data_IF_632322525006
#
_entry.id   IF_632322525006
#
_cell.length_a   1.000
_cell.length_b   1.000
_cell.length_c   1.000
_cell.angle_alpha   90.00
_cell.angle_beta   90.00
_cell.angle_gamma   90.00
#
_symmetry.space_group_name_H-M   'P 1'
#
loop_
_entity.id
_entity.type
_entity.pdbx_description
1 polymer ?
#
# COMPACT_ATOMS: atom_id res chain seq x y z
N UNK A 1 7.52 -10.50 22.29
CA UNK A 1 6.99 -9.47 22.15
C UNK A 1 8.64 -8.52 22.12
N UNK A 2 9.02 -8.30 23.04
CA UNK A 2 10.61 -7.98 23.27
C UNK A 2 11.22 -8.65 23.89
N UNK A 3 12.26 -9.05 23.81
CA UNK A 3 13.71 -9.70 24.26
C UNK A 3 14.61 -8.57 25.07
N UNK A 4 14.55 -8.73 26.70
CA UNK A 4 15.15 -7.48 27.59
C UNK A 4 15.74 -8.88 28.23
N UNK A 5 16.27 -8.07 29.63
CA UNK A 5 16.93 -8.29 30.62
C UNK A 5 17.83 -9.22 30.17
N UNK A 6 18.59 -10.55 31.20
CA UNK A 6 19.19 -11.57 31.01
C UNK A 6 19.26 -12.06 29.80
N UNK A 7 17.98 -12.39 28.65
CA UNK A 7 17.87 -13.32 27.74
C UNK A 7 18.46 -12.41 26.70
N UNK A 8 18.17 -11.12 26.59
CA UNK A 8 19.28 -9.93 25.82
C UNK A 8 20.71 -10.39 25.80
N UNK A 9 21.18 -9.97 27.31
CA UNK A 9 22.59 -10.13 27.37
C UNK A 9 23.15 -11.20 26.82
N UNK A 10 22.47 -12.36 27.60
CA UNK A 10 22.84 -13.55 26.89
C UNK A 10 23.21 -13.68 24.96
N UNK A 11 22.27 -12.93 24.52
CA UNK A 11 22.66 -12.76 23.05
C UNK A 11 22.96 -12.20 22.64
N UNK A 12 23.66 -11.27 23.17
CA UNK A 12 24.25 -9.85 22.75
C UNK A 12 25.85 -10.79 22.82
N UNK A 13 25.70 -11.25 24.10
CA UNK A 13 27.11 -11.89 24.94
C UNK A 13 27.84 -12.57 23.98
N UNK A 14 27.03 -13.53 23.80
CA UNK A 14 26.94 -14.47 22.57
C UNK A 14 27.32 -14.19 21.45
N UNK A 15 27.02 -13.01 20.66
CA UNK A 15 27.36 -12.78 19.59
C UNK A 15 28.50 -11.47 19.52
N UNK A 16 29.03 -10.90 20.40
CA UNK A 16 30.32 -10.49 20.58
C UNK A 16 31.36 -11.22 20.81
N UNK A 17 30.93 -12.80 21.44
CA UNK A 17 32.03 -13.48 21.79
C UNK A 17 32.21 -14.45 20.00
N UNK A 18 31.29 -14.12 19.37
CA UNK A 18 31.11 -15.31 17.94
C UNK A 18 30.94 -16.72 18.35
N UNK A 19 30.57 -16.88 19.85
CA UNK A 19 29.72 -18.44 20.21
C UNK A 19 29.01 -18.35 19.42
N UNK A 20 27.82 -17.34 19.51
CA UNK A 20 26.04 -17.53 18.83
C UNK A 20 25.89 -16.31 17.97
N UNK A 21 25.97 -16.44 17.04
CA UNK A 21 25.21 -15.50 15.88
C UNK A 21 24.31 -15.41 15.79
N UNK A 22 23.43 -14.77 16.42
CA UNK A 22 21.93 -14.55 17.10
C UNK A 22 21.21 -13.39 16.28
N UNK A 23 20.18 -13.10 15.76
CA UNK A 23 18.88 -12.08 15.57
C UNK A 23 17.95 -12.42 16.20
N UNK A 24 17.10 -11.25 16.85
CA UNK A 24 15.92 -11.17 18.08
C UNK A 24 15.30 -10.27 16.28
N UNK A 25 14.28 -11.07 16.11
CA UNK A 25 13.24 -10.44 15.77
C UNK A 25 11.71 -10.28 16.37
N UNK A 26 10.59 -9.29 16.01
CA UNK A 26 9.41 -9.35 16.36
C UNK A 26 8.87 -10.23 15.88
N UNK A 27 8.04 -11.33 16.93
CA UNK A 27 6.97 -12.04 16.02
C UNK A 27 5.82 -11.61 15.11
N UNK A 28 5.63 -12.12 14.10
CA UNK A 28 4.48 -11.47 13.54
C UNK A 28 3.13 -11.50 14.23
N UNK A 29 2.21 -10.65 13.48
CA UNK A 29 0.76 -10.74 14.21
C UNK A 29 0.79 -9.74 15.44
N UNK A 30 -0.86 -9.83 15.79
CA UNK A 30 -0.93 -9.26 17.03
C UNK A 30 -1.67 -10.20 17.67
N UNK A 31 -1.78 -9.94 19.32
CA UNK A 31 -2.47 -10.87 20.16
C UNK A 31 -2.75 -12.53 19.80
N UNK A 32 -4.14 -13.35 19.78
CA UNK A 32 -4.22 -14.32 19.11
C UNK A 32 -4.31 -14.73 18.08
N UNK A 33 -3.75 -13.86 16.77
CA UNK A 33 -3.36 -14.20 15.40
C UNK A 33 -1.76 -14.81 15.51
N UNK A 34 -1.11 -13.99 16.45
CA UNK A 34 0.29 -14.22 16.70
C UNK A 34 1.29 -15.32 16.69
N UNK A 35 0.19 -16.21 17.85
CA UNK A 35 0.50 -17.57 17.93
C UNK A 35 0.33 -18.60 16.80
N UNK A 36 -0.32 -18.23 15.89
CA UNK A 36 -1.00 -19.15 14.63
C UNK A 36 -0.19 -18.78 14.35
N UNK A 37 0.37 -17.54 13.18
CA UNK A 37 1.31 -17.10 12.68
C UNK A 37 2.91 -17.73 12.98
N UNK A 38 2.84 -17.88 14.36
CA UNK A 38 4.14 -18.67 14.49
C UNK A 38 3.87 -19.98 14.26
N UNK A 39 2.88 -20.43 14.54
CA UNK A 39 2.57 -21.90 14.21
C UNK A 39 3.04 -22.48 12.92
N UNK A 40 2.83 -21.37 11.70
CA UNK A 40 2.69 -21.30 10.46
C UNK A 40 3.91 -21.26 9.92
N UNK A 41 4.97 -20.48 10.79
CA UNK A 41 6.53 -20.30 10.54
C UNK A 41 7.07 -21.67 11.16
N UNK A 42 6.61 -22.32 12.38
CA UNK A 42 7.35 -23.26 12.31
C UNK A 42 7.08 -24.80 11.82
N UNK A 43 6.38 -24.96 11.61
CA UNK A 43 5.75 -25.80 10.44
C UNK A 43 6.36 -25.60 9.18
N UNK A 44 6.77 -24.65 8.74
CA UNK A 44 7.11 -24.49 7.33
C UNK A 44 8.69 -24.43 7.69
N UNK A 45 9.75 -24.47 8.69
CA UNK A 45 11.13 -24.71 9.66
C UNK A 45 11.58 -25.81 9.84
N UNK A 46 10.37 -26.56 10.40
CA UNK A 46 10.19 -27.37 11.03
C UNK A 46 10.64 -27.47 12.93
N UNK A 47 10.03 -26.23 13.28
CA UNK A 47 10.44 -26.11 14.58
C UNK A 47 9.31 -26.12 15.32
N UNK A 48 9.51 -26.14 16.88
CA UNK A 48 7.95 -25.61 17.58
C UNK A 48 7.81 -24.17 18.17
N UNK A 49 6.69 -23.99 18.32
CA UNK A 49 6.17 -22.82 18.76
C UNK A 49 6.36 -22.59 20.90
N UNK A 50 7.10 -22.08 21.27
CA UNK A 50 7.34 -22.23 22.69
C UNK A 50 6.60 -20.83 22.83
N UNK A 51 4.85 -21.66 23.96
CA UNK A 51 4.33 -20.24 24.50
C UNK A 51 3.70 -20.76 25.76
N UNK A 52 3.29 -20.01 26.18
CA UNK A 52 2.23 -20.37 27.58
C UNK A 52 1.88 -21.66 27.44
N UNK A 53 0.48 -21.19 26.14
CA UNK A 53 -0.72 -21.67 25.86
C UNK A 53 -0.10 -23.14 25.01
N UNK A 54 1.13 -23.76 24.63
CA UNK A 54 1.57 -25.03 23.78
C UNK A 54 1.97 -25.60 25.20
N UNK A 55 2.43 -24.94 26.26
CA UNK A 55 2.73 -25.92 27.52
C UNK A 55 4.03 -26.59 27.54
N UNK A 56 4.98 -25.79 26.41
CA UNK A 56 6.66 -25.71 26.61
C UNK A 56 7.03 -24.78 27.47
N UNK A 57 7.83 -25.04 28.08
CA UNK A 57 8.56 -24.12 28.96
C UNK A 57 9.78 -23.62 28.38
N UNK A 58 10.41 -22.59 28.26
CA UNK A 58 11.31 -22.22 27.69
C UNK A 58 12.91 -23.18 28.41
N UNK A 59 13.13 -23.33 29.57
CA UNK A 59 13.81 -23.82 29.89
C UNK A 59 13.89 -25.96 29.56
N UNK A 60 13.02 -25.85 28.76
CA UNK A 60 12.92 -27.73 28.76
C UNK A 60 13.31 -27.60 27.13
N UNK A 61 13.35 -26.88 26.27
CA UNK A 61 13.67 -26.18 24.91
C UNK A 61 15.10 -27.21 24.56
N UNK A 62 14.77 -28.08 23.77
CA UNK A 62 16.26 -28.76 23.06
C UNK A 62 16.30 -27.93 21.40
N UNK A 63 17.66 -28.66 21.11
CA UNK A 63 17.76 -28.20 19.70
C UNK A 63 17.03 -29.12 18.78
N UNK A 64 16.32 -30.42 18.78
CA UNK A 64 15.30 -30.31 18.40
C UNK A 64 14.50 -29.44 17.96
N UNK A 65 13.48 -29.22 19.02
CA UNK A 65 12.69 -28.09 18.81
C UNK A 65 12.95 -26.99 17.82
N UNK A 66 14.41 -26.90 17.73
CA UNK A 66 14.84 -25.37 16.69
C UNK A 66 14.61 -26.16 15.38
N UNK A 67 13.44 -25.05 13.89
CA UNK A 67 13.62 -25.12 13.00
C UNK A 67 14.64 -24.99 12.28
N UNK A 68 15.06 -25.11 10.95
CA UNK A 68 16.29 -24.34 9.70
C UNK A 68 15.83 -24.62 8.69
N UNK A 69 16.91 -23.28 7.98
CA UNK A 69 16.13 -23.39 6.64
C UNK A 69 17.54 -23.06 5.44
N UNK A 70 17.51 -22.65 4.38
CA UNK A 70 18.29 -22.61 3.31
C UNK A 70 19.19 -21.12 4.04
N UNK A 71 18.38 -19.91 4.18
CA UNK A 71 18.59 -18.52 4.27
C UNK A 71 17.81 -17.89 5.05
N UNK A 72 18.07 -17.23 5.80
CA UNK A 72 17.44 -15.76 6.43
C UNK A 72 18.03 -14.88 6.49
N UNK A 73 17.37 -13.59 5.65
CA UNK A 73 17.43 -12.17 5.39
C UNK A 73 16.67 -11.17 6.45
N UNK A 74 17.46 -10.55 7.38
CA UNK A 74 16.60 -9.51 8.12
C UNK A 74 17.11 -8.27 7.58
N UNK A 75 15.83 -7.78 7.72
CA UNK A 75 16.01 -6.06 7.72
C UNK A 75 15.50 -5.51 8.91
N UNK A 76 15.34 -4.36 9.01
CA UNK A 76 14.71 -3.19 9.98
C UNK A 76 13.00 -3.86 9.85
N UNK A 77 12.49 -3.79 8.61
CA UNK A 77 11.36 -3.57 8.75
C UNK A 77 10.40 -5.45 7.90
N UNK A 78 11.28 -6.50 7.79
CA UNK A 78 11.09 -7.21 7.37
C UNK A 78 11.73 -8.52 7.46
N UNK A 79 11.33 -9.68 7.68
CA UNK A 79 12.26 -10.89 7.91
C UNK A 79 11.94 -12.08 6.39
N UNK A 80 12.61 -12.47 5.83
CA UNK A 80 12.67 -13.47 4.86
C UNK A 80 13.04 -14.58 5.37
N UNK A 81 12.58 -15.53 5.11
CA UNK A 81 13.08 -16.61 5.26
C UNK A 81 12.89 -17.84 3.96
N UNK A 82 14.39 -18.17 3.33
CA UNK A 82 14.25 -19.10 2.23
C UNK A 82 14.12 -20.70 2.68
N UNK A 83 14.02 -21.51 2.11
CA UNK A 83 14.20 -23.23 1.93
C UNK A 83 14.08 -23.59 3.22
N UNK A 84 13.06 -23.34 3.91
CA UNK A 84 12.26 -23.89 5.18
C UNK A 84 12.30 -25.12 5.34
N UNK A 85 13.17 -26.20 6.30
CA UNK A 85 13.19 -27.46 6.06
C UNK A 85 12.25 -28.41 7.00
N UNK A 86 11.06 -27.67 6.99
CA UNK A 86 9.93 -28.25 7.23
C UNK A 86 9.22 -29.68 6.60
N UNK A 87 8.46 -30.72 7.29
CA UNK A 87 8.01 -31.53 6.71
C UNK A 87 6.96 -31.57 5.72
N UNK A 88 7.45 -31.68 4.44
CA UNK A 88 5.75 -31.30 3.67
C UNK A 88 4.67 -31.96 3.44
N UNK A 89 4.64 -32.82 4.29
CA UNK A 89 3.32 -33.75 4.61
C UNK A 89 2.27 -32.93 5.70
N UNK A 90 3.06 -31.95 6.56
CA UNK A 90 2.69 -31.63 7.68
C UNK A 90 2.64 -29.85 7.11
N UNK A 91 3.22 -29.28 6.21
CA UNK A 91 2.96 -28.21 5.49
C UNK A 91 1.58 -28.34 4.34
N UNK A 92 2.04 -29.26 3.85
CA UNK A 92 0.25 -29.72 3.14
C UNK A 92 -1.17 -29.55 4.43
N UNK A 93 -0.83 -30.35 5.09
CA UNK A 93 -1.92 -30.52 6.08
C UNK A 93 -2.57 -29.24 6.88
N UNK A 94 -1.33 -28.13 6.93
CA UNK A 94 -1.50 -27.04 7.43
C UNK A 94 -2.42 -26.07 6.57
N UNK A 95 -2.07 -25.65 5.20
CA UNK A 95 -2.26 -24.85 3.93
C UNK A 95 -3.75 -26.04 3.77
N UNK A 96 -4.38 -26.95 3.63
CA UNK A 96 -5.09 -27.57 4.11
C UNK A 96 -6.19 -27.03 5.16
N UNK A 97 -5.65 -26.80 6.46
CA UNK A 97 -6.36 -26.41 7.48
C UNK A 97 -6.96 -25.04 7.15
N UNK A 98 -6.17 -24.20 6.54
CA UNK A 98 -6.28 -22.48 6.37
C UNK A 98 -6.90 -22.57 5.35
N UNK A 99 -7.46 -23.43 4.00
CA UNK A 99 -8.22 -23.68 3.25
C UNK A 99 -9.23 -23.40 3.99
N UNK A 100 -9.80 -24.73 4.45
CA UNK A 100 -11.02 -24.59 4.94
C UNK A 100 -11.68 -23.59 5.29
N UNK A 101 -10.26 -22.92 6.81
CA UNK A 101 -10.90 -21.93 7.28
C UNK A 101 -11.48 -20.64 6.59
N UNK A 102 -10.74 -20.09 5.62
CA UNK A 102 -10.88 -19.33 4.92
C UNK A 102 -12.19 -20.13 3.92
N UNK A 103 -12.50 -20.85 3.58
CA UNK A 103 -14.02 -21.14 3.37
C UNK A 103 -15.02 -20.70 4.01
N UNK A 104 -14.60 -21.39 5.34
CA UNK A 104 -15.81 -20.88 6.48
C UNK A 104 -16.03 -19.37 6.96
N UNK A 105 -15.15 -18.66 6.81
CA UNK A 105 -15.17 -17.19 7.20
C UNK A 105 -15.97 -16.50 6.39
N UNK A 106 -17.31 -15.46 6.73
CA UNK A 106 -17.44 -14.72 6.60
C UNK A 106 -17.17 -13.05 6.32
N UNK A 107 -16.25 -13.46 7.18
CA UNK A 107 -15.80 -11.82 7.35
C UNK A 107 -14.71 -11.35 6.28
N UNK A 108 -14.32 -10.38 5.42
CA UNK A 108 -13.34 -9.88 4.64
C UNK A 108 -11.95 -9.86 5.13
N UNK A 109 -11.69 -9.04 5.93
CA UNK A 109 -10.33 -9.11 7.52
C UNK A 109 -9.89 -10.41 7.62
N UNK A 110 -10.67 -11.40 8.22
CA UNK A 110 -10.37 -12.92 8.23
C UNK A 110 -9.88 -13.31 7.18
N UNK A 111 -10.54 -13.23 6.35
CA UNK A 111 -10.00 -13.72 4.59
C UNK A 111 -8.72 -13.28 4.39
N UNK A 112 -8.66 -12.11 3.85
CA UNK A 112 -7.39 -11.40 3.77
C UNK A 112 -6.17 -12.26 4.47
N UNK A 113 -6.30 -11.94 5.95
CA UNK A 113 -5.03 -12.79 6.75
C UNK A 113 -4.91 -13.98 6.18
N UNK A 114 -5.93 -14.78 6.13
CA UNK A 114 -6.02 -16.37 6.04
C UNK A 114 -5.03 -16.93 4.76
N UNK A 115 -5.01 -15.62 3.57
CA UNK A 115 -5.09 -15.80 1.91
C UNK A 115 -3.72 -15.49 2.28
N UNK A 116 -3.30 -14.49 2.46
CA UNK A 116 -1.76 -14.02 3.46
C UNK A 116 -0.77 -15.84 3.69
N UNK A 117 -1.74 -15.72 4.77
CA UNK A 117 -1.03 -17.53 5.41
C UNK A 117 -0.64 -18.07 4.64
N UNK A 118 -1.52 -18.48 3.68
CA UNK A 118 -1.39 -19.64 2.87
C UNK A 118 -0.77 -19.35 1.80
N UNK A 119 -0.37 -17.79 1.46
CA UNK A 119 0.11 -17.48 0.30
C UNK A 119 1.52 -17.67 0.49
N UNK A 120 1.99 -17.33 1.97
CA UNK A 120 3.57 -17.42 2.52
C UNK A 120 3.49 -18.77 2.91
N UNK A 121 2.86 -19.98 3.35
CA UNK A 121 3.17 -21.14 3.69
C UNK A 121 3.45 -21.88 2.40
N UNK A 122 2.70 -21.71 0.80
CA UNK A 122 3.16 -22.34 -0.70
C UNK A 122 4.39 -21.97 -0.86
N UNK A 123 5.14 -20.94 -0.55
CA UNK A 123 6.26 -20.70 -0.81
C UNK A 123 6.83 -20.35 -2.44
N UNK A 124 5.66 -19.35 -2.42
CA UNK A 124 5.94 -18.30 -3.83
C UNK A 124 6.48 -17.06 -3.37
N UNK A 125 7.71 -17.06 -2.76
CA UNK A 125 7.97 -15.74 -2.51
C UNK A 125 9.07 -15.19 -4.02
N UNK A 126 8.38 -14.03 -4.61
CA UNK A 126 8.90 -13.63 -5.43
C UNK A 126 9.82 -12.54 -5.31
N UNK A 127 11.56 -12.41 -5.65
CA UNK A 127 12.29 -11.28 -4.99
C UNK A 127 12.50 -10.50 -6.10
N UNK A 128 12.30 -9.43 -6.31
CA UNK A 128 12.49 -8.21 -7.08
C UNK A 128 13.48 -7.47 -6.63
N UNK A 129 14.48 -7.84 -7.20
CA UNK A 129 16.13 -7.12 -6.64
C UNK A 129 16.34 -5.20 -7.70
N UNK A 130 15.99 -4.25 -6.75
CA UNK A 130 16.36 -3.10 -8.03
C UNK A 130 17.81 -2.66 -7.53
N UNK A 131 18.26 -1.72 -8.31
CA UNK A 131 19.17 -0.95 -8.54
C UNK A 131 19.13 0.21 -8.86
N UNK A 132 20.11 1.06 -8.81
CA UNK A 132 20.85 2.51 -8.58
C UNK A 132 21.76 2.72 -8.97
N UNK A 133 21.93 3.62 -9.47
CA UNK A 133 23.88 4.49 -9.62
C UNK A 133 23.89 5.28 -7.93
N UNK A 134 23.14 6.32 -7.51
CA UNK A 134 22.74 6.57 -6.16
C UNK A 134 21.42 6.26 -5.37
N UNK A 135 21.79 6.26 -4.07
CA UNK A 135 20.90 6.01 -3.22
C UNK A 135 19.43 6.44 -3.48
N UNK A 136 19.44 7.67 -3.80
CA UNK A 136 18.35 8.69 -4.44
C UNK A 136 17.89 7.37 -5.64
N UNK A 137 18.29 7.78 -6.53
CA UNK A 137 17.75 6.84 -7.64
C UNK A 137 17.25 5.50 -7.09
N UNK A 138 18.34 4.92 -6.45
CA UNK A 138 17.16 3.43 -6.21
C UNK A 138 16.65 3.79 -5.19
N UNK A 139 16.15 4.31 -4.39
CA UNK A 139 14.82 4.75 -3.66
C UNK A 139 13.78 4.95 -4.36
N UNK A 140 13.91 5.99 -5.45
CA UNK A 140 12.79 6.07 -6.32
C UNK A 140 12.34 5.38 -7.13
N UNK A 141 13.00 4.34 -7.89
CA UNK A 141 13.12 2.81 -8.58
C UNK A 141 12.01 1.86 -7.29
N UNK A 142 12.84 1.57 -6.34
CA UNK A 142 12.38 1.19 -5.39
C UNK A 142 10.78 1.17 -5.37
N UNK A 143 10.46 2.36 -4.70
CA UNK A 143 9.24 3.34 -4.81
C UNK A 143 8.02 2.80 -5.84
N UNK A 144 8.71 3.21 -6.98
CA UNK A 144 7.78 2.88 -8.24
C UNK A 144 7.77 1.46 -8.62
N UNK A 145 8.31 0.62 -8.30
CA UNK A 145 8.28 -1.36 -8.16
C UNK A 145 6.99 -0.74 -6.98
N UNK A 146 7.20 -0.47 -5.76
CA UNK A 146 6.11 -0.67 -4.89
C UNK A 146 4.45 0.13 -5.17
N UNK A 147 4.88 0.96 -6.31
CA UNK A 147 3.65 1.49 -6.32
C UNK A 147 2.48 0.41 -7.79
N UNK A 148 3.74 -0.32 -8.19
CA UNK A 148 3.01 -0.91 -9.76
C UNK A 148 2.81 -2.10 -9.39
N UNK A 149 3.35 -2.85 -7.49
CA UNK A 149 2.61 -3.80 -7.79
C UNK A 149 1.24 -3.30 -6.81
N UNK A 150 1.31 -2.23 -6.12
CA UNK A 150 0.19 -2.20 -5.36
C UNK A 150 -0.78 -1.86 -6.37
N UNK A 151 -0.54 -1.35 -7.88
CA UNK A 151 -1.71 -0.87 -8.58
C UNK A 151 -1.80 -2.31 -9.00
N UNK A 152 -1.18 -3.17 -9.46
CA UNK A 152 -1.68 -4.70 -10.13
C UNK A 152 -2.55 -5.29 -9.26
N UNK A 153 -2.42 -5.00 -7.90
CA UNK A 153 -3.04 -6.02 -6.62
C UNK A 153 -4.51 -5.51 -7.05
N UNK A 154 -4.60 -4.13 -6.99
CA UNK A 154 -6.26 -3.14 -6.62
C UNK A 154 -6.76 -3.41 -8.59
N UNK A 155 -5.72 -3.76 -9.69
CA UNK A 155 -6.54 -4.33 -10.60
C UNK A 155 -6.67 -5.52 -10.44
N UNK A 156 -6.39 -6.33 -10.35
CA UNK A 156 -6.68 -7.72 -10.38
C UNK A 156 -7.71 -8.06 -9.24
N UNK A 157 -8.13 -7.45 -8.51
CA UNK A 157 -9.14 -7.25 -7.35
C UNK A 157 -10.36 -6.40 -7.90
N UNK A 158 -10.47 -5.34 -8.65
CA UNK A 158 -11.44 -4.64 -9.09
C UNK A 158 -11.65 -4.42 -10.52
N UNK A 159 -10.65 -4.98 -11.16
CA UNK A 159 -10.69 -4.53 -12.59
C UNK A 159 -9.71 -3.49 -12.47
N UNK A 160 -9.64 -2.81 -14.08
CA UNK A 160 -8.91 -2.00 -14.86
C UNK A 160 -10.10 -1.00 -15.57
N UNK A 161 -9.51 0.70 -15.72
CA UNK A 161 -10.47 1.44 -16.17
C UNK A 161 -9.53 2.05 -17.34
N UNK A 162 -9.62 3.26 -18.20
CA UNK A 162 -8.66 3.90 -18.78
C UNK A 162 -8.14 4.72 -18.26
N UNK A 163 -7.08 5.01 -18.08
CA UNK A 163 -5.94 5.81 -17.44
C UNK A 163 -5.63 7.26 -17.88
N UNK A 164 -4.49 8.06 -17.23
CA UNK A 164 -4.41 9.08 -17.56
C UNK A 164 -5.29 10.42 -17.45
N UNK A 165 -6.64 10.15 -16.57
CA UNK A 165 -7.14 10.95 -16.12
C UNK A 165 -8.63 11.14 -16.65
N UNK A 166 -8.72 9.74 -17.99
CA UNK A 166 -9.54 10.25 -19.02
C UNK A 166 -10.97 9.23 -18.62
N UNK A 167 -10.71 8.36 -17.97
CA UNK A 167 -12.08 7.43 -16.54
C UNK A 167 -12.93 8.56 -16.33
N UNK A 168 -11.99 9.66 -15.28
CA UNK A 168 -12.75 10.47 -14.58
C UNK A 168 -13.09 11.96 -15.31
N UNK A 169 -12.48 12.42 -16.67
CA UNK A 169 -13.08 13.18 -17.26
C UNK A 169 -14.51 12.76 -17.53
N UNK A 170 -14.51 11.52 -18.68
CA UNK A 170 -15.48 10.79 -19.22
C UNK A 170 -16.60 10.86 -17.89
N UNK A 171 -16.38 10.50 -16.86
CA UNK A 171 -17.41 10.22 -15.82
C UNK A 171 -18.65 10.94 -15.77
N UNK A 172 -18.21 12.66 -16.69
CA UNK A 172 -18.83 13.82 -16.51
C UNK A 172 -20.21 13.53 -17.06
N UNK A 173 -20.33 12.44 -17.65
CA UNK A 173 -21.46 12.15 -18.79
C UNK A 173 -22.47 11.64 -17.59
N UNK A 174 -22.19 10.88 -16.99
CA UNK A 174 -23.08 10.28 -16.03
C UNK A 174 -23.83 11.20 -15.04
N UNK A 175 -23.14 12.27 -14.96
CA UNK A 175 -24.08 13.80 -14.37
C UNK A 175 -24.94 14.56 -14.64
N UNK A 176 -24.84 14.56 -16.62
CA UNK A 176 -25.45 14.91 -17.05
C UNK A 176 -26.70 14.27 -16.93
N UNK A 177 -27.04 13.04 -17.12
CA UNK A 177 -28.04 11.89 -16.82
C UNK A 177 -28.73 12.13 -16.04
N UNK A 178 -28.79 12.78 -14.66
CA UNK A 178 -29.32 13.14 -13.35
C UNK A 178 -29.69 14.62 -13.38
N UNK A 179 -30.71 14.76 -13.22
CA UNK A 179 -31.34 16.50 -12.90
C UNK A 179 -31.09 16.69 -11.66
N UNK A 180 -30.17 18.26 -11.17
CA UNK A 180 -30.25 18.39 -10.19
C UNK A 180 -30.49 20.10 -10.07
N UNK A 181 -31.27 19.96 -9.16
CA UNK A 181 -32.35 21.31 -8.63
C UNK A 181 -31.29 22.52 -7.18
N UNK A 182 -31.55 23.78 -7.28
CA UNK A 182 -30.89 24.01 -6.49
C UNK A 182 -29.81 24.31 -6.50
N UNK A 183 -29.41 24.03 -4.58
CA UNK A 183 -27.86 23.89 -4.68
C UNK A 183 -27.20 22.63 -4.49
N UNK A 184 -28.31 21.77 -4.79
CA UNK A 184 -27.54 20.82 -5.63
C UNK A 184 -26.60 20.56 -7.03
N UNK A 185 -27.46 20.94 -8.08
CA UNK A 185 -27.02 21.93 -9.36
C UNK A 185 -25.55 22.48 -8.60
N UNK A 186 -25.49 23.06 -8.17
CA UNK A 186 -24.44 23.80 -8.17
C UNK A 186 -23.09 23.29 -7.50
N UNK A 187 -23.41 22.22 -6.72
CA UNK A 187 -22.78 20.50 -6.58
C UNK A 187 -21.97 20.00 -7.14
N UNK A 188 -22.81 19.80 -7.87
CA UNK A 188 -23.05 19.07 -9.46
C UNK A 188 -22.01 19.68 -10.44
N UNK A 189 -21.96 20.97 -10.57
CA UNK A 189 -21.02 21.50 -11.32
C UNK A 189 -19.47 21.30 -10.71
N UNK A 190 -19.54 21.89 -9.11
CA UNK A 190 -17.90 21.49 -8.84
C UNK A 190 -17.61 20.16 -9.02
N UNK A 191 -18.04 19.00 -8.67
CA UNK A 191 -17.66 17.91 -8.80
C UNK A 191 -17.17 17.41 -10.57
N UNK A 192 -18.16 18.12 -11.22
CA UNK A 192 -18.11 18.08 -12.68
C UNK A 192 -16.81 18.63 -13.02
N UNK A 193 -16.42 20.17 -12.63
CA UNK A 193 -15.05 20.26 -12.66
C UNK A 193 -14.03 19.53 -12.16
N UNK A 194 -14.09 19.73 -10.98
CA UNK A 194 -12.92 18.13 -10.43
C UNK A 194 -13.16 17.36 -11.06
N UNK A 195 -13.84 16.62 -11.86
CA UNK A 195 -13.47 15.33 -13.08
C UNK A 195 -12.69 15.34 -13.98
N UNK A 196 -12.14 16.94 -14.33
CA UNK A 196 -11.09 17.06 -15.55
C UNK A 196 -9.99 17.12 -15.16
N UNK A 197 -9.16 17.91 -14.01
CA UNK A 197 -8.42 18.47 -13.18
C UNK A 197 -7.43 17.02 -13.27
N UNK A 198 -7.77 15.97 -12.97
CA UNK A 198 -6.67 15.62 -13.17
C UNK A 198 -5.75 14.86 -14.43
N UNK A 199 -6.70 15.10 -15.67
CA UNK A 199 -6.36 14.59 -17.02
C UNK A 199 -5.67 16.38 -17.62
N UNK A 200 -6.13 17.38 -16.88
CA UNK A 200 -6.00 18.80 -17.56
C UNK A 200 -4.49 18.81 -17.34
N UNK A 201 -4.02 18.41 -15.63
CA UNK A 201 -2.61 18.31 -15.31
C UNK A 201 -1.49 17.12 -15.72
N UNK A 202 -2.12 16.48 -15.95
CA UNK A 202 -1.23 15.44 -16.62
C UNK A 202 -0.86 16.03 -18.15
N UNK A 203 -1.85 16.63 -18.77
CA UNK A 203 -2.08 17.41 -20.42
C UNK A 203 -0.63 18.75 -19.90
N UNK A 204 -1.05 19.86 -18.78
CA UNK A 204 -0.26 20.57 -18.63
C UNK A 204 1.06 20.41 -18.20
N UNK A 205 1.59 19.44 -17.31
CA UNK A 205 3.10 18.79 -17.06
C UNK A 205 3.88 17.78 -18.50
N UNK A 206 2.83 17.56 -19.52
CA UNK A 206 3.39 17.32 -20.89
C UNK A 206 3.87 18.00 -21.36
N UNK A 207 3.55 19.56 -21.18
CA UNK A 207 3.78 20.86 -21.76
C UNK A 207 2.59 20.82 -22.94
N UNK A 208 1.06 20.61 -23.02
CA UNK A 208 0.32 20.82 -23.55
C UNK A 208 -0.81 21.74 -22.72
N UNK A 209 -1.52 22.01 -23.67
CA UNK A 209 -2.63 23.24 -23.30
C UNK A 209 -3.63 22.16 -22.63
N UNK A 210 -3.59 22.26 -21.02
CA UNK A 210 -4.76 21.12 -20.59
C UNK A 210 -6.23 21.46 -20.64
N UNK A 211 -7.11 22.47 -20.85
CA UNK A 211 -8.23 22.52 -21.30
C UNK A 211 -8.23 22.32 -22.67
N UNK A 212 -7.75 22.29 -23.85
CA UNK A 212 -7.98 21.92 -24.81
C UNK A 212 -7.82 19.97 -25.28
N UNK A 213 -6.76 19.71 -24.55
CA UNK A 213 -6.55 18.88 -24.21
C UNK A 213 -8.29 17.85 -23.54
N UNK A 214 -8.72 18.57 -22.26
CA UNK A 214 -9.93 18.09 -21.89
C UNK A 214 -10.99 18.10 -22.74
N UNK A 215 -11.24 19.39 -23.38
CA UNK A 215 -12.36 19.48 -24.45
C UNK A 215 -12.38 18.42 -25.43
N UNK A 216 -11.32 18.17 -25.97
CA UNK A 216 -11.23 16.71 -26.94
C UNK A 216 -11.46 15.66 -26.42
N UNK A 217 -10.61 15.17 -25.30
CA UNK A 217 -11.00 13.95 -24.77
C UNK A 217 -12.32 13.38 -24.09
N UNK A 218 -12.77 14.52 -23.34
CA UNK A 218 -14.32 14.78 -22.81
C UNK A 218 -15.60 14.85 -24.37
N UNK A 219 -15.17 14.78 -25.65
CA UNK A 219 -15.68 14.47 -26.97
C UNK A 219 -15.50 13.02 -27.58
N UNK A 220 -14.31 13.11 -27.01
CA UNK A 220 -14.09 11.28 -27.51
C UNK A 220 -15.28 10.01 -26.90
N UNK A 221 -15.03 8.96 -27.78
CA UNK A 221 -15.94 7.98 -27.22
C UNK A 221 -15.19 7.00 -25.79
N UNK A 222 -16.01 6.40 -25.38
CA UNK A 222 -15.92 6.41 -23.84
C UNK A 222 -14.59 4.72 -24.38
N UNK A 223 -13.18 5.44 -23.06
CA UNK A 223 -12.24 4.55 -22.83
C UNK A 223 -10.84 5.40 -23.91
N UNK A 224 -11.15 6.16 -24.50
CA UNK A 224 -10.54 6.85 -25.60
C UNK A 224 -10.22 7.87 -25.04
N UNK A 225 -8.71 8.51 -24.85
CA UNK A 225 -8.12 9.62 -23.78
C UNK A 225 -7.00 10.47 -25.06
N UNK A 226 -6.17 10.75 -23.76
CA UNK A 226 -4.73 11.25 -24.34
C UNK A 226 -3.68 10.52 -23.83
N UNK A 227 -2.53 10.24 -24.60
CA UNK A 227 -1.48 9.65 -24.07
C UNK A 227 -0.44 10.57 -24.05
N UNK A 228 -0.20 11.65 -22.95
CA UNK A 228 0.74 12.38 -22.69
C UNK A 228 1.94 11.59 -22.93
N UNK A 229 2.50 10.64 -23.17
CA UNK A 229 3.95 10.11 -23.77
C UNK A 229 4.01 10.52 -25.26
N UNK A 230 3.24 9.64 -25.93
CA UNK A 230 3.11 10.38 -27.48
C UNK A 230 2.74 11.53 -28.29
N UNK A 231 1.75 12.01 -27.12
CA UNK A 231 0.68 13.43 -27.60
C UNK A 231 -0.12 13.22 -28.17
N UNK A 232 -0.89 11.89 -28.53
CA UNK A 232 -1.80 11.33 -29.16
C UNK A 232 -3.08 11.68 -28.43
N UNK A 233 -3.91 11.28 -29.73
CA UNK A 233 -5.36 11.02 -28.58
C UNK A 233 -5.61 9.37 -29.45
N UNK A 234 -6.38 8.53 -28.66
CA UNK A 234 -6.52 7.28 -28.94
C UNK A 234 -7.09 6.05 -27.84
N UNK A 235 -6.96 4.94 -28.43
CA UNK A 235 -7.93 3.78 -27.48
C UNK A 235 -6.91 3.94 -26.06
N UNK A 236 -6.89 3.98 -24.74
CA UNK A 236 -6.40 4.13 -23.73
C UNK A 236 -5.90 2.48 -23.47
N UNK A 237 -6.93 1.96 -23.84
CA UNK A 237 -6.80 0.50 -23.71
C UNK A 237 -5.33 -0.27 -24.23
N UNK A 238 -5.78 0.13 -25.66
CA UNK A 238 -4.12 -0.66 -26.72
C UNK A 238 -3.24 0.32 -26.72
N UNK A 239 -3.17 1.45 -26.58
CA UNK A 239 -2.05 2.25 -25.79
C UNK A 239 -1.59 1.79 -24.49
N UNK A 240 -2.42 0.99 -23.43
CA UNK A 240 -1.31 0.20 -22.29
C UNK A 240 -1.45 1.42 -21.12
N UNK A 241 -1.85 2.64 -21.06
CA UNK A 241 -2.64 3.49 -20.51
C UNK A 241 -3.75 3.11 -19.62
N UNK A 242 -3.67 2.36 -18.45
CA UNK A 242 -4.98 1.61 -17.64
C UNK A 242 -4.19 2.30 -16.43
N UNK A 243 -5.44 2.23 -15.73
CA UNK A 243 -5.95 2.90 -13.85
C UNK A 243 -6.52 1.68 -13.39
N UNK A 244 -6.27 1.03 -12.05
CA UNK A 244 -6.83 0.38 -11.16
C UNK A 244 -8.02 0.98 -10.98
N UNK A 245 -9.32 0.69 -11.17
CA UNK A 245 -10.79 1.31 -10.70
C UNK A 245 -11.09 1.24 -9.64
N UNK A 246 -10.53 0.53 -8.29
CA UNK A 246 -10.45 0.58 -7.19
C UNK A 246 -9.84 2.05 -6.82
N UNK A 247 -8.41 2.17 -7.23
CA UNK A 247 -7.74 3.44 -7.37
C UNK A 247 -8.61 4.80 -7.53
N UNK A 248 -9.36 4.69 -8.79
CA UNK A 248 -9.60 5.99 -8.95
C UNK A 248 -11.17 6.16 -8.69
N UNK A 249 -11.85 5.46 -7.90
CA UNK A 249 -13.17 5.22 -7.61
C UNK A 249 -12.49 5.96 -6.00
N UNK A 250 -11.70 5.46 -5.17
CA UNK A 250 -11.55 5.70 -4.08
C UNK A 250 -11.04 7.07 -4.07
N UNK A 251 -10.09 7.78 -4.66
CA UNK A 251 -9.57 9.01 -5.14
C UNK A 251 -10.71 10.01 -5.10
N UNK A 252 -11.70 9.59 -5.90
CA UNK A 252 -13.06 10.43 -6.16
C UNK A 252 -13.69 10.63 -4.62
N UNK A 253 -14.38 9.23 -4.09
CA UNK A 253 -15.00 9.35 -3.18
C UNK A 253 -14.21 9.85 -1.87
N UNK A 254 -12.94 9.89 -1.57
CA UNK A 254 -12.70 10.74 -0.37
C UNK A 254 -12.22 11.98 -0.45
N UNK A 255 -11.83 12.54 -1.61
CA UNK A 255 -11.89 13.97 -2.21
C UNK A 255 -13.13 14.39 -2.25
N UNK A 256 -14.42 13.71 -2.76
CA UNK A 256 -15.75 14.35 -1.98
C UNK A 256 -15.79 14.39 -0.82
N UNK A 257 -15.73 13.52 0.09
CA UNK A 257 -15.62 13.45 1.43
C UNK A 257 -15.36 14.60 2.54
N UNK A 258 -14.07 14.98 1.93
CA UNK A 258 -13.23 15.92 2.10
C UNK A 258 -13.54 17.22 1.98
N UNK A 259 -13.97 17.01 0.95
CA UNK A 259 -14.62 18.41 0.27
C UNK A 259 -15.68 18.97 0.85
N UNK A 260 -16.57 17.83 1.20
CA UNK A 260 -18.07 18.20 2.00
C UNK A 260 -17.60 18.04 3.36
N UNK A 261 -16.84 17.47 4.13
CA UNK A 261 -16.29 18.15 5.32
C UNK A 261 -15.93 19.78 5.83
N UNK A 262 -14.83 19.98 4.82
CA UNK A 262 -14.92 21.69 4.53
C UNK A 262 -15.91 22.47 4.34
N UNK A 263 -16.51 22.39 3.73
CA UNK A 263 -17.74 23.19 3.32
C UNK A 263 -18.95 23.25 3.97
N UNK A 264 -18.86 22.20 5.24
CA UNK A 264 -19.69 22.65 6.39
C UNK A 264 -19.25 22.45 7.31
N UNK A 265 -17.72 22.78 7.68
CA UNK A 265 -17.27 23.41 8.61
C UNK A 265 -17.19 24.73 8.90
N UNK A 266 -17.75 25.51 10.20
CA UNK A 266 -18.11 26.59 10.26
C UNK A 266 -16.42 27.58 10.78
N UNK A 267 -15.53 26.30 11.56
CA UNK A 267 -14.21 27.45 12.03
C UNK A 267 -12.97 26.16 11.87
N UNK A 268 -11.90 26.88 11.65
CA UNK A 268 -10.92 25.95 11.52
C UNK A 268 -9.68 25.86 12.43
N UNK A 269 -9.39 25.08 12.90
CA UNK A 269 -7.98 25.62 14.08
C UNK A 269 -6.96 25.05 13.90
N UNK A 270 -5.97 26.00 13.51
CA UNK A 270 -4.69 25.54 12.48
C UNK A 270 -3.32 26.15 13.59
N UNK A 271 -2.71 25.09 14.18
CA UNK A 271 -1.14 25.72 14.49
C UNK A 271 -0.78 26.36 13.77
N UNK A 272 -0.23 27.13 13.89
CA UNK A 272 0.39 28.63 13.42
C UNK A 272 2.15 27.99 13.68
N UNK A 273 2.59 27.32 12.53
CA UNK A 273 3.81 27.27 12.51
C UNK A 273 4.48 28.39 12.16
N UNK A 274 4.91 29.06 13.15
CA UNK A 274 6.52 29.90 13.83
C UNK A 274 7.32 29.70 12.81
N UNK A 275 7.73 30.04 11.28
CA UNK A 275 8.75 29.89 10.63
C UNK A 275 9.98 30.05 11.46
N UNK A 276 10.89 29.10 11.40
CA UNK A 276 12.07 29.55 11.96
C UNK A 276 12.94 29.49 10.52
N UNK A 277 13.58 29.98 10.29
CA UNK A 277 13.85 30.24 8.36
C UNK A 277 14.83 29.93 8.10
N UNK A 278 15.29 28.79 9.04
CA UNK A 278 15.97 27.90 8.38
C UNK A 278 16.05 26.32 9.07
N UNK A 279 14.49 25.92 8.77
CA UNK A 279 13.67 24.70 9.26
C UNK A 279 13.89 24.12 7.66
N UNK A 280 14.72 23.44 7.66
CA UNK A 280 14.46 21.93 6.05
C UNK A 280 13.13 21.78 6.14
N UNK A 281 11.81 22.22 5.29
CA UNK A 281 10.97 21.18 5.29
C UNK A 281 10.69 20.40 4.58
N UNK A 282 10.30 19.14 5.31
CA UNK A 282 10.80 17.48 4.67
C UNK A 282 9.96 17.77 3.29
N UNK A 283 10.30 17.31 2.13
CA UNK A 283 9.43 17.91 0.80
C UNK A 283 8.36 16.51 0.98
N UNK A 284 7.42 17.59 0.46
CA UNK A 284 5.95 16.72 0.17
C UNK A 284 5.04 17.29 1.02
N UNK A 285 4.86 18.45 2.10
CA UNK A 285 3.86 19.32 2.13
C UNK A 285 4.27 20.88 2.36
N UNK A 286 5.71 21.27 2.00
CA UNK A 286 6.08 22.51 1.90
C UNK A 286 5.28 23.42 0.66
N UNK A 287 5.18 22.78 -0.37
CA UNK A 287 4.62 23.16 -1.67
C UNK A 287 2.69 23.36 -1.46
N UNK A 288 2.15 22.84 -0.57
CA UNK A 288 0.37 23.30 -0.73
C UNK A 288 0.62 24.54 0.44
N UNK A 289 1.26 25.11 1.05
CA UNK A 289 1.71 25.94 1.73
C UNK A 289 1.77 27.60 1.22
N UNK A 290 3.21 27.25 0.03
CA UNK A 290 3.17 28.66 -0.48
C UNK A 290 2.01 29.05 -1.51
N UNK A 291 0.81 28.33 -1.70
CA UNK A 291 -0.18 28.89 -3.01
C UNK A 291 -1.38 29.22 -2.08
N UNK A 292 -1.20 28.80 -0.18
CA UNK A 292 -1.76 29.89 0.15
C UNK A 292 -1.57 31.50 0.70
N UNK A 293 -2.26 32.39 0.11
CA UNK A 293 -2.30 34.14 0.34
C UNK A 293 -1.86 33.94 1.32
N UNK A 294 -0.99 34.86 1.95
CA UNK A 294 -0.68 35.39 3.42
C UNK A 294 -1.73 36.65 3.18
N UNK A 295 -2.67 36.35 4.32
CA UNK A 295 -3.38 37.54 4.36
C UNK A 295 -2.85 38.65 5.02
N UNK A 296 -2.42 40.01 4.19
CA UNK A 296 -2.03 41.14 5.22
C UNK A 296 -2.26 41.50 5.95
N UNK A 297 -1.53 41.84 7.30
CA UNK A 297 -2.14 42.55 8.52
C UNK A 297 -3.78 43.46 8.51
N UNK A 298 -4.42 42.86 8.97
CA UNK A 298 -5.50 44.20 9.65
C UNK A 298 -5.70 43.82 10.96
N UNK A 299 -4.93 45.33 11.51
CA UNK A 299 -4.95 45.80 12.67
C UNK A 299 -6.34 45.51 13.74
#
# INVERSE_FOLDING_TARGET
>A
EDVDGPALQLLVGGNMHNTMLSVVVRAPGFGHRRVAELQDLAVSVGGQVIAKDTGLELFEVSLEQLGSCDRITVTEHSTTIVGGHGDPKLLDARVAQLEAQFERSKIDGDRDSLEQRIARLTGRVAVVRVGGATSVELKERMLRVEDALAASRAALESGIVSGGGTALAQSHRALAEVEFTGDQAIGAEVVRKALTEPLRWIAINAGYEGDDVVEVVTGLPLGHGFNALTGEYGDMFDDGVIDPFKVTRAALESAASIAALLITTETAVVEEVYGNPGAIVAPGFGDLAEGMVRPSNIY
#
